data_IF_014927034069
#
_entry.id   IF_014927034069
#
_cell.length_a   1.000
_cell.length_b   1.000
_cell.length_c   1.000
_cell.angle_alpha   90.00
_cell.angle_beta   90.00
_cell.angle_gamma   90.00
#
_symmetry.space_group_name_H-M   'P 1'
#
loop_
_entity.id
_entity.type
_entity.pdbx_description
1 polymer ?
#
# COMPACT_ATOMS: atom_id res chain seq x y z
N UNK A 1 -20.12 19.20 -79.18
CA UNK A 1 -20.05 18.30 -77.87
C UNK A 1 -18.51 18.63 -77.41
N UNK A 2 -18.72 19.08 -76.09
CA UNK A 2 -19.60 19.49 -75.03
C UNK A 2 -19.68 20.30 -74.55
N UNK A 3 -20.95 21.24 -73.34
CA UNK A 3 -20.60 22.09 -72.50
C UNK A 3 -19.75 21.57 -71.15
N UNK A 4 -19.56 22.58 -70.79
CA UNK A 4 -18.60 22.33 -69.62
C UNK A 4 -19.63 22.97 -68.53
N UNK A 5 -20.10 21.43 -67.81
CA UNK A 5 -20.80 21.28 -66.40
C UNK A 5 -20.19 22.48 -65.36
N UNK A 6 -21.24 23.66 -64.86
CA UNK A 6 -20.56 24.29 -63.92
C UNK A 6 -20.76 23.32 -62.34
N UNK A 7 -19.63 23.51 -61.90
CA UNK A 7 -19.68 22.51 -60.52
C UNK A 7 -20.12 23.40 -59.93
N UNK A 8 -21.30 23.76 -58.76
CA UNK A 8 -22.21 23.86 -57.50
C UNK A 8 -21.03 23.84 -56.78
N UNK A 9 -20.72 24.50 -55.73
CA UNK A 9 -19.77 24.04 -54.86
C UNK A 9 -20.48 24.28 -53.76
N UNK A 10 -21.18 23.58 -53.18
CA UNK A 10 -22.20 24.26 -52.12
C UNK A 10 -21.39 23.91 -50.71
N UNK A 11 -21.04 25.83 -50.48
CA UNK A 11 -20.58 25.98 -49.27
C UNK A 11 -20.49 24.88 -47.56
N UNK A 12 -19.81 24.26 -47.31
CA UNK A 12 -20.40 23.41 -45.94
C UNK A 12 -19.87 24.71 -44.86
N UNK A 13 -21.09 25.31 -44.44
CA UNK A 13 -21.02 26.11 -43.58
C UNK A 13 -20.40 25.49 -42.09
N UNK A 14 -19.31 25.65 -42.06
CA UNK A 14 -18.71 25.33 -40.37
C UNK A 14 -19.10 26.18 -39.27
N UNK A 15 -20.38 25.40 -38.26
CA UNK A 15 -20.72 26.45 -37.62
C UNK A 15 -19.64 26.80 -36.47
N UNK A 16 -19.13 28.10 -36.60
CA UNK A 16 -18.83 28.42 -36.03
C UNK A 16 -19.42 28.61 -34.22
N UNK A 17 -19.39 27.88 -33.21
CA UNK A 17 -19.83 27.09 -31.71
C UNK A 17 -19.10 28.65 -31.11
N UNK A 18 -19.37 30.54 -30.85
CA UNK A 18 -19.42 30.81 -30.03
C UNK A 18 -19.58 30.69 -28.30
N UNK A 19 -18.87 30.22 -27.71
CA UNK A 19 -18.77 30.19 -26.51
C UNK A 19 -19.00 31.44 -25.86
N UNK A 20 -19.71 32.06 -25.10
CA UNK A 20 -19.86 33.02 -24.34
C UNK A 20 -18.72 33.25 -22.97
N UNK A 21 -18.73 34.52 -22.55
CA UNK A 21 -17.87 34.63 -21.96
C UNK A 21 -18.12 34.50 -20.32
N UNK A 22 -19.51 33.84 -19.89
CA UNK A 22 -20.26 34.00 -18.69
C UNK A 22 -20.10 32.33 -18.82
N UNK A 23 -20.20 31.37 -20.37
CA UNK A 23 -19.95 29.63 -20.17
C UNK A 23 -18.13 29.54 -19.99
N UNK A 24 -17.39 30.56 -19.96
CA UNK A 24 -16.46 29.91 -19.87
C UNK A 24 -15.91 30.19 -18.33
N UNK A 25 -16.15 31.43 -17.44
CA UNK A 25 -16.28 31.27 -16.47
C UNK A 25 -17.05 30.61 -15.69
N UNK A 26 -18.29 30.51 -16.02
CA UNK A 26 -18.48 28.79 -15.83
C UNK A 26 -18.40 27.78 -15.54
N UNK A 27 -17.79 27.20 -16.28
CA UNK A 27 -16.77 26.34 -16.80
C UNK A 27 -15.82 26.49 -15.71
N UNK A 28 -14.94 27.02 -16.21
CA UNK A 28 -13.66 27.39 -14.74
C UNK A 28 -14.11 26.56 -13.48
N UNK A 29 -15.20 27.71 -13.02
CA UNK A 29 -15.83 27.54 -11.94
C UNK A 29 -15.88 26.01 -11.74
N UNK A 30 -16.70 25.17 -12.69
CA UNK A 30 -16.95 23.74 -12.46
C UNK A 30 -15.82 23.32 -12.22
N UNK A 31 -14.99 22.97 -12.79
CA UNK A 31 -13.60 22.83 -13.10
C UNK A 31 -12.65 22.47 -11.73
N UNK A 32 -12.90 23.56 -11.27
CA UNK A 32 -12.37 24.23 -9.76
C UNK A 32 -12.52 23.70 -8.72
N UNK A 33 -14.38 23.48 -8.71
CA UNK A 33 -14.74 22.73 -7.42
C UNK A 33 -14.39 21.41 -7.94
N UNK A 34 -14.68 21.00 -8.83
CA UNK A 34 -14.20 19.29 -8.91
C UNK A 34 -13.14 19.12 -8.46
N UNK A 35 -11.88 20.06 -9.06
CA UNK A 35 -10.48 20.04 -9.00
C UNK A 35 -10.24 19.38 -7.33
N UNK A 36 -10.91 20.63 -6.55
CA UNK A 36 -11.07 20.78 -4.66
C UNK A 36 -11.29 18.99 -4.82
N UNK A 37 -12.76 18.56 -4.93
CA UNK A 37 -13.00 17.50 -4.39
C UNK A 37 -11.95 16.06 -4.71
N UNK A 38 -11.45 16.27 -6.20
CA UNK A 38 -10.82 15.53 -6.73
C UNK A 38 -9.00 14.80 -5.72
N UNK A 39 -8.88 16.22 -5.51
CA UNK A 39 -7.56 16.03 -4.23
C UNK A 39 -7.85 15.31 -3.24
N UNK A 40 -9.11 15.52 -2.50
CA UNK A 40 -9.18 15.07 -1.25
C UNK A 40 -9.90 13.86 -1.29
N UNK A 41 -10.19 12.97 -2.59
CA UNK A 41 -10.45 11.42 -2.77
C UNK A 41 -9.49 11.00 -2.83
N UNK A 42 -8.04 11.17 -3.27
CA UNK A 42 -7.10 10.44 -3.73
C UNK A 42 -5.99 9.57 -2.44
N UNK A 43 -6.21 10.46 -1.77
CA UNK A 43 -5.46 10.21 -0.26
C UNK A 43 -5.74 8.30 0.69
N UNK A 44 -7.16 8.48 0.42
CA UNK A 44 -7.82 7.35 0.96
C UNK A 44 -7.15 6.30 0.50
N UNK A 45 -7.59 6.18 -1.00
CA UNK A 45 -6.82 5.50 -2.53
C UNK A 45 -5.56 4.76 -1.80
N UNK A 46 -5.02 5.81 -1.81
CA UNK A 46 -2.94 5.77 -1.59
C UNK A 46 -2.72 5.04 -0.28
N UNK A 47 -3.42 5.30 0.77
CA UNK A 47 -3.23 4.10 2.21
C UNK A 47 -3.73 2.93 2.39
N UNK A 48 -4.90 2.82 1.09
CA UNK A 48 -5.04 1.82 1.00
C UNK A 48 -4.33 0.58 0.14
N UNK A 49 -3.69 1.42 -0.61
CA UNK A 49 -2.84 0.44 -2.02
C UNK A 49 -1.24 0.10 -1.11
N UNK A 50 -0.82 1.37 0.34
CA UNK A 50 0.51 1.68 0.54
C UNK A 50 0.02 -0.09 1.77
N UNK A 51 -1.22 0.01 2.51
CA UNK A 51 -1.70 -1.84 3.16
C UNK A 51 -1.61 -2.21 2.32
N UNK A 52 -2.57 -2.60 1.31
CA UNK A 52 -2.22 -3.79 0.40
C UNK A 52 -0.67 -4.12 -0.13
N UNK A 53 0.14 -3.30 -0.37
CA UNK A 53 1.81 -3.47 -1.03
C UNK A 53 2.32 -4.49 0.30
N UNK A 54 2.22 -3.63 1.73
CA UNK A 54 2.96 -4.12 2.53
C UNK A 54 2.69 -5.51 3.27
N UNK A 55 1.46 -5.36 3.04
CA UNK A 55 0.93 -7.27 3.04
C UNK A 55 1.87 -7.98 2.03
N UNK A 56 1.67 -7.42 1.04
CA UNK A 56 1.86 -8.32 -0.28
C UNK A 56 3.69 -8.63 0.01
N UNK A 57 4.08 -7.55 0.54
CA UNK A 57 5.59 -7.70 0.80
C UNK A 57 6.04 -8.76 1.93
N UNK A 58 4.96 -8.69 2.93
CA UNK A 58 4.90 -9.22 4.34
C UNK A 58 5.54 -11.07 3.59
N UNK A 59 4.46 -11.34 3.16
CA UNK A 59 3.94 -12.95 2.47
C UNK A 59 5.19 -12.97 1.29
N UNK A 60 6.08 -12.15 0.75
CA UNK A 60 6.87 -12.41 -0.13
C UNK A 60 7.89 -12.86 0.66
N UNK A 61 8.31 -12.06 1.63
CA UNK A 61 9.49 -11.81 2.59
C UNK A 61 9.16 -13.67 3.45
N UNK A 62 7.64 -14.18 3.74
CA UNK A 62 7.51 -15.15 4.46
C UNK A 62 7.89 -16.53 3.29
N UNK A 63 7.68 -16.28 2.03
CA UNK A 63 7.90 -17.21 1.31
C UNK A 63 9.51 -17.13 1.00
N UNK A 64 10.54 -16.32 1.23
CA UNK A 64 11.73 -16.66 1.30
C UNK A 64 12.32 -16.87 2.23
N UNK A 65 11.84 -17.06 3.62
CA UNK A 65 11.73 -17.42 5.11
C UNK A 65 11.77 -18.68 4.48
N UNK A 66 10.43 -19.71 4.59
CA UNK A 66 10.01 -20.40 4.45
C UNK A 66 11.04 -21.43 3.65
N UNK A 67 11.72 -20.65 2.02
CA UNK A 67 12.65 -21.92 1.18
C UNK A 67 13.37 -21.64 1.76
N UNK A 68 14.27 -20.84 3.00
CA UNK A 68 15.40 -21.02 3.43
C UNK A 68 15.50 -21.80 4.16
N UNK A 69 14.27 -22.02 5.19
CA UNK A 69 13.88 -23.31 6.70
C UNK A 69 14.19 -24.36 5.49
N UNK A 70 13.96 -24.74 4.39
CA UNK A 70 14.03 -25.65 3.76
C UNK A 70 15.19 -26.07 3.35
N UNK A 71 16.46 -25.44 3.55
CA UNK A 71 17.60 -25.73 3.24
C UNK A 71 18.71 -25.89 4.67
N UNK A 72 18.57 -24.45 5.83
CA UNK A 72 19.12 -24.96 6.90
C UNK A 72 18.20 -25.08 8.28
N UNK A 73 17.07 -25.77 8.03
CA UNK A 73 16.48 -26.21 8.96
C UNK A 73 16.28 -25.61 10.22
N UNK A 74 16.37 -24.37 10.00
CA UNK A 74 16.01 -22.96 11.06
C UNK A 74 15.71 -22.07 10.12
N UNK A 75 14.92 -21.02 11.05
CA UNK A 75 15.18 -19.36 10.77
C UNK A 75 16.01 -18.71 10.96
N UNK A 76 16.46 -17.73 10.06
CA UNK A 76 17.27 -17.19 10.58
C UNK A 76 17.41 -16.00 11.62
N UNK A 77 18.46 -15.41 12.83
CA UNK A 77 18.27 -14.83 13.34
C UNK A 77 18.08 -13.29 12.64
N UNK A 78 18.21 -13.07 11.34
CA UNK A 78 18.00 -11.47 11.03
C UNK A 78 17.80 -11.52 9.52
N UNK A 79 16.79 -10.89 9.20
CA UNK A 79 16.66 -10.68 7.47
C UNK A 79 17.63 -10.31 6.86
N UNK A 80 18.77 -9.93 7.54
CA UNK A 80 20.32 -9.63 7.11
C UNK A 80 20.69 -10.76 6.14
N UNK A 81 20.59 -12.16 6.77
CA UNK A 81 20.76 -13.47 5.92
C UNK A 81 19.85 -13.84 5.30
N UNK A 82 18.61 -12.95 4.77
CA UNK A 82 18.13 -13.53 3.74
C UNK A 82 18.62 -12.81 2.31
N UNK A 83 18.97 -12.72 1.30
CA UNK A 83 19.15 -11.78 0.11
C UNK A 83 17.92 -11.28 -0.69
N UNK A 84 17.81 -10.15 -0.41
CA UNK A 84 16.76 -9.58 -1.00
C UNK A 84 15.79 -9.05 0.43
N UNK A 85 15.29 -9.93 1.17
CA UNK A 85 14.66 -9.40 2.26
C UNK A 85 15.09 -8.16 2.62
N UNK A 86 16.21 -7.75 3.36
CA UNK A 86 16.72 -6.92 4.34
C UNK A 86 16.23 -5.59 3.19
N UNK A 87 16.74 -5.74 1.93
CA UNK A 87 16.74 -4.51 1.38
C UNK A 87 15.21 -4.10 1.12
N UNK A 88 14.37 -4.54 1.23
CA UNK A 88 13.29 -4.38 1.11
C UNK A 88 12.36 -3.09 2.06
N UNK A 89 11.76 -2.16 1.33
CA UNK A 89 11.24 -1.18 2.57
C UNK A 89 9.55 -0.73 2.15
N UNK A 90 8.91 -0.67 3.48
CA UNK A 90 7.47 -0.66 3.29
C UNK A 90 7.51 0.92 2.56
N UNK A 91 6.13 0.81 2.39
CA UNK A 91 5.61 2.11 1.32
C UNK A 91 5.88 3.20 2.48
N UNK A 92 6.01 3.26 3.43
CA UNK A 92 6.18 4.62 4.34
C UNK A 92 7.80 4.93 3.88
N UNK A 93 8.32 3.97 3.62
CA UNK A 93 10.23 4.13 3.22
C UNK A 93 10.68 3.35 4.79
N UNK A 94 10.07 2.82 5.73
CA UNK A 94 10.55 1.82 6.85
C UNK A 94 11.34 0.80 6.39
N UNK A 95 11.94 -0.11 7.26
CA UNK A 95 12.41 -1.08 7.17
C UNK A 95 11.37 -2.14 7.72
N UNK A 96 11.01 -3.18 7.10
CA UNK A 96 10.54 -4.50 7.73
C UNK A 96 10.90 -5.49 8.83
N UNK A 97 10.34 -5.38 9.68
CA UNK A 97 10.70 -5.92 11.26
C UNK A 97 10.58 -7.60 11.13
N UNK A 98 11.92 -7.90 11.71
CA UNK A 98 11.69 -9.18 12.02
C UNK A 98 12.53 -10.14 13.66
N UNK A 99 11.61 -11.09 13.94
CA UNK A 99 12.44 -11.38 15.44
C UNK A 99 11.81 -12.53 15.50
N UNK A 100 13.21 -14.05 15.03
CA UNK A 100 13.48 -15.01 15.35
C UNK A 100 13.17 -15.33 16.97
N UNK A 101 12.05 -15.91 17.22
CA UNK A 101 11.37 -15.93 18.78
C UNK A 101 11.97 -17.36 18.97
N UNK A 102 12.19 -17.97 18.14
CA UNK A 102 13.25 -18.99 18.67
C UNK A 102 14.71 -18.52 20.12
N UNK A 103 15.61 -17.69 19.20
CA UNK A 103 16.57 -17.09 19.66
C UNK A 103 16.49 -16.11 20.71
N UNK A 104 15.14 -15.58 21.05
CA UNK A 104 15.25 -14.68 21.93
C UNK A 104 14.86 -14.63 23.56
N UNK A 105 15.81 -14.32 24.14
CA UNK A 105 15.68 -14.40 25.93
C UNK A 105 14.68 -13.63 26.09
N UNK A 106 13.53 -14.15 26.36
CA UNK A 106 11.91 -13.90 27.22
C UNK A 106 11.32 -13.25 26.09
N UNK A 107 9.51 -13.00 26.40
CA UNK A 107 8.79 -12.64 25.18
C UNK A 107 8.45 -11.16 25.66
N UNK A 108 9.51 -10.07 25.79
CA UNK A 108 8.79 -8.80 26.16
C UNK A 108 9.01 -8.08 24.73
N UNK A 109 10.14 -8.58 23.46
CA UNK A 109 10.21 -7.88 22.35
C UNK A 109 9.42 -8.45 21.06
N UNK A 110 8.53 -9.83 21.75
CA UNK A 110 7.60 -10.68 20.60
C UNK A 110 5.94 -9.85 20.88
N UNK A 111 5.58 -9.45 19.62
CA UNK A 111 4.65 -9.11 19.21
C UNK A 111 3.25 -9.92 19.69
N UNK A 112 2.21 -8.68 20.56
CA UNK A 112 1.36 -9.42 20.91
C UNK A 112 0.13 -9.40 20.85
N UNK A 113 -1.34 -9.95 20.76
CA UNK A 113 -2.48 -9.86 20.99
C UNK A 113 -3.25 -9.09 21.78
N UNK A 114 -4.13 -8.97 21.96
CA UNK A 114 -5.46 -7.70 22.63
C UNK A 114 -5.08 -8.82 24.23
N UNK A 115 -5.28 -9.91 24.38
CA UNK A 115 -4.55 -10.97 25.15
C UNK A 115 -3.28 -11.03 26.22
N UNK A 116 -2.33 -9.83 25.36
CA UNK A 116 -1.21 -9.92 25.76
C UNK A 116 -0.25 -11.84 25.38
N UNK A 117 -0.86 -12.18 24.11
CA UNK A 117 -0.49 -13.74 23.86
C UNK A 117 0.53 -13.33 22.54
N UNK A 118 1.12 -14.03 22.30
CA UNK A 118 2.33 -13.85 21.02
C UNK A 118 1.38 -13.87 20.33
N UNK A 119 1.79 -13.42 18.84
CA UNK A 119 0.69 -13.72 17.80
C UNK A 119 1.33 -14.70 17.14
N UNK A 120 2.92 -15.31 17.16
CA UNK A 120 3.36 -16.32 16.62
C UNK A 120 4.16 -17.07 17.52
N UNK A 121 4.67 -17.99 16.76
CA UNK A 121 5.45 -18.76 17.18
C UNK A 121 6.71 -18.89 17.05
N UNK A 122 6.90 -18.76 15.74
CA UNK A 122 8.00 -19.19 15.04
C UNK A 122 8.73 -17.65 14.75
N UNK A 123 8.40 -17.03 14.26
CA UNK A 123 9.16 -15.30 14.34
C UNK A 123 7.95 -14.45 14.08
N UNK A 124 7.97 -13.29 14.59
CA UNK A 124 7.37 -11.93 14.41
C UNK A 124 7.77 -11.44 12.89
N UNK A 125 6.93 -10.92 11.83
CA UNK A 125 7.63 -10.06 10.60
C UNK A 125 6.32 -9.26 10.41
N UNK A 126 6.68 -7.55 10.33
CA UNK A 126 5.66 -6.13 10.28
C UNK A 126 6.32 -5.61 9.34
N UNK A 127 5.77 -4.50 9.07
CA UNK A 127 5.99 -3.23 8.96
C UNK A 127 5.45 -2.11 10.38
N UNK A 128 5.99 -1.22 9.92
CA UNK A 128 6.15 -0.46 10.84
C UNK A 128 4.61 1.16 10.83
N UNK A 129 4.03 0.39 9.76
CA UNK A 129 2.95 1.39 9.21
C UNK A 129 3.60 2.78 9.02
N UNK A 130 2.60 3.47 8.81
CA UNK A 130 2.63 5.19 8.56
C UNK A 130 3.16 6.07 9.46
N UNK A 131 2.88 5.91 10.55
CA UNK A 131 3.54 6.74 12.00
C UNK A 131 5.16 6.61 12.19
N UNK A 132 5.57 4.88 11.67
CA UNK A 132 6.93 4.32 11.96
C UNK A 132 7.28 3.66 13.48
N UNK A 133 6.26 3.72 14.18
CA UNK A 133 6.47 3.42 15.69
C UNK A 133 5.83 2.20 16.17
N UNK A 134 6.18 1.23 16.45
CA UNK A 134 5.82 0.00 17.41
C UNK A 134 6.07 -0.01 18.35
N UNK A 135 5.00 -0.58 19.30
CA UNK A 135 5.51 -1.32 20.65
C UNK A 135 4.91 -2.63 20.89
N UNK A 136 5.55 -3.71 22.03
CA UNK A 136 4.66 -5.57 21.62
C UNK A 136 3.60 -5.51 21.52
N UNK A 137 2.25 -4.47 21.74
CA UNK A 137 1.45 -5.47 22.31
C UNK A 137 0.29 -4.35 21.25
N UNK A 138 -0.27 -4.96 20.30
CA UNK A 138 -1.28 -4.47 19.07
C UNK A 138 -2.24 -3.59 19.66
N UNK A 139 -2.68 -3.75 20.67
CA UNK A 139 -3.31 -2.46 21.54
C UNK A 139 -3.12 -1.20 22.08
N UNK A 140 -1.88 -1.28 21.68
CA UNK A 140 -1.48 0.50 22.04
C UNK A 140 -1.18 1.27 20.43
N UNK A 141 -1.43 2.55 20.83
CA UNK A 141 -2.23 3.44 20.07
C UNK A 141 -0.93 3.45 18.81
N UNK A 142 0.50 3.57 19.17
CA UNK A 142 1.65 3.09 18.51
C UNK A 142 1.28 1.65 17.05
N UNK A 143 0.68 1.24 17.83
CA UNK A 143 1.03 -0.22 16.78
C UNK A 143 -0.27 -1.03 16.38
N UNK A 144 -1.38 0.30 16.02
CA UNK A 144 -2.70 -0.09 15.31
C UNK A 144 -2.53 -0.27 13.93
N UNK A 145 -1.86 1.05 12.87
CA UNK A 145 -1.30 0.89 11.87
C UNK A 145 -0.74 -0.27 11.35
N UNK A 146 -0.03 -0.92 12.68
CA UNK A 146 1.57 -1.76 11.65
C UNK A 146 0.95 -3.07 10.96
N UNK A 147 1.78 -3.31 10.13
CA UNK A 147 1.19 -4.42 9.14
C UNK A 147 1.90 -5.64 9.69
N UNK A 148 1.01 -6.62 10.32
CA UNK A 148 1.46 -7.36 10.84
C UNK A 148 0.97 -8.65 10.36
N UNK A 149 2.12 -9.88 10.59
CA UNK A 149 1.79 -11.62 9.97
C UNK A 149 1.45 -11.66 11.15
N UNK A 150 0.28 -12.47 11.95
CA UNK A 150 -0.10 -12.92 12.76
C UNK A 150 -0.91 -14.48 12.70
N UNK A 151 -0.92 -15.14 13.61
CA UNK A 151 -1.11 -16.81 13.78
C UNK A 151 -0.52 -17.67 13.09
N UNK A 152 0.71 -17.75 12.93
CA UNK A 152 2.02 -18.29 11.95
C UNK A 152 1.70 -18.59 10.55
N UNK A 153 1.02 -16.82 10.35
CA UNK A 153 0.76 -17.01 8.85
C UNK A 153 -0.46 -16.84 8.15
N UNK A 154 -1.16 -17.32 9.17
CA UNK A 154 -2.79 -17.38 9.08
C UNK A 154 -3.56 -15.83 8.66
N UNK A 155 -3.06 -15.01 9.34
CA UNK A 155 -2.73 -13.59 9.29
C UNK A 155 -1.77 -12.74 8.59
N UNK A 156 -2.03 -11.72 7.63
CA UNK A 156 -1.29 -10.80 7.09
C UNK A 156 -2.60 -9.53 6.95
N UNK A 157 -2.17 -8.48 7.71
CA UNK A 157 -2.78 -7.11 7.16
C UNK A 157 -2.72 -6.25 8.42
N UNK A 158 -3.38 -5.05 8.55
CA UNK A 158 -3.69 -4.21 9.66
C UNK A 158 -3.96 -4.45 11.00
N UNK A 159 -3.12 -4.06 12.09
CA UNK A 159 -3.42 -4.39 13.65
C UNK A 159 -3.98 -4.20 14.20
N UNK A 160 -5.06 -3.24 13.26
CA UNK A 160 -6.43 -2.65 14.19
C UNK A 160 -7.38 -3.82 13.82
N UNK A 161 -7.23 -4.47 12.58
CA UNK A 161 -8.08 -5.87 12.25
C UNK A 161 -7.69 -7.03 12.40
N UNK A 162 -7.21 -7.26 13.53
CA UNK A 162 -6.74 -8.54 13.53
C UNK A 162 -7.05 -8.15 15.58
#
# INVERSE_FOLDING_TARGET
>A
MPLAAILARFPHQARLFGVTLIELLLSLTIVGILAIVAVASYGFLREKQDIIQATTDIQTIEGLLERDFTTHNRYPDSLAEIPGAAALRDPWGNPYQYLNIATVKGKGKVRKDHNLVPLNTDYDLYSMGKDGRSVSPLTAKASRDDIVRANNGGFVGLASDY
#
